data_IF_255894275296
#
_entry.id   IF_255894275296
#
_cell.length_a   1.000
_cell.length_b   1.000
_cell.length_c   1.000
_cell.angle_alpha   90.00
_cell.angle_beta   90.00
_cell.angle_gamma   90.00
#
_symmetry.space_group_name_H-M   'P 1'
#
loop_
_entity.id
_entity.type
_entity.pdbx_description
1 polymer ?
#
# COMPACT_ATOMS: atom_id res chain seq x y z
N UNK A 1 -7.69 21.98 19.57
CA UNK A 1 -5.74 21.44 18.97
C UNK A 1 -6.45 21.18 17.45
N UNK A 2 -5.99 21.45 16.60
CA UNK A 2 -5.90 20.40 15.42
C UNK A 2 -5.25 19.51 15.03
N UNK A 3 -6.15 17.91 15.01
CA UNK A 3 -5.41 16.80 15.14
C UNK A 3 -4.25 16.80 13.78
N UNK A 4 -2.54 16.34 13.76
CA UNK A 4 -2.03 16.61 12.89
C UNK A 4 -2.48 15.37 11.24
N UNK A 5 -2.83 15.90 10.24
CA UNK A 5 -3.06 15.23 9.16
C UNK A 5 -2.59 13.79 9.18
N UNK A 6 -2.99 12.89 9.47
CA UNK A 6 -1.85 11.74 8.78
C UNK A 6 -2.70 11.35 7.58
N UNK A 7 -1.40 10.97 6.86
CA UNK A 7 -1.68 10.45 5.33
C UNK A 7 -2.85 9.47 5.45
N UNK A 8 -3.74 9.17 4.10
CA UNK A 8 -4.30 8.35 3.84
C UNK A 8 -3.80 6.45 4.01
N UNK A 9 -4.39 5.61 4.68
CA UNK A 9 -4.26 4.22 4.30
C UNK A 9 -3.92 4.34 3.32
N UNK A 10 -2.82 3.70 2.57
CA UNK A 10 -2.27 3.15 1.17
C UNK A 10 -2.12 1.60 0.90
N UNK A 11 -2.79 0.86 0.07
CA UNK A 11 -2.62 -0.13 -0.22
C UNK A 11 -2.07 -0.49 -1.58
N UNK A 12 -0.95 -1.44 -2.02
CA UNK A 12 0.14 -1.87 -2.48
C UNK A 12 0.28 -3.28 -3.05
N UNK A 13 -0.11 -3.33 -4.57
CA UNK A 13 0.10 -4.57 -4.73
C UNK A 13 1.27 -4.94 -5.75
N UNK A 14 2.27 -6.09 -4.99
CA UNK A 14 3.44 -6.31 -5.94
C UNK A 14 3.28 -7.04 -6.66
N UNK A 15 3.82 -7.38 -7.76
CA UNK A 15 3.66 -8.19 -8.71
C UNK A 15 4.99 -9.14 -9.38
N UNK A 16 4.92 -10.08 -9.05
CA UNK A 16 6.17 -11.05 -9.65
C UNK A 16 6.40 -11.15 -10.86
N UNK A 17 7.85 -10.97 -11.03
CA UNK A 17 8.69 -10.84 -12.57
C UNK A 17 9.63 -11.59 -12.09
N UNK A 18 10.40 -12.21 -13.68
CA UNK A 18 11.36 -13.14 -13.31
C UNK A 18 12.26 -13.54 -12.33
N UNK A 19 12.88 -12.86 -11.55
CA UNK A 19 13.69 -12.93 -9.97
C UNK A 19 13.35 -11.95 -9.38
N UNK A 20 12.05 -11.21 -9.06
CA UNK A 20 11.84 -10.21 -8.24
C UNK A 20 10.33 -9.59 -8.34
N UNK A 21 9.98 -8.46 -7.59
CA UNK A 21 8.31 -8.01 -7.37
C UNK A 21 8.74 -7.01 -8.06
N UNK A 22 7.79 -6.34 -8.73
CA UNK A 22 7.54 -4.72 -9.08
C UNK A 22 6.40 -4.04 -8.71
N UNK A 23 6.33 -3.38 -8.05
CA UNK A 23 5.17 -2.32 -7.59
C UNK A 23 4.78 -1.44 -8.60
N UNK A 24 3.29 -2.07 -9.37
CA UNK A 24 2.87 -1.02 -10.61
C UNK A 24 3.25 0.28 -9.67
N UNK A 25 3.44 1.60 -10.70
CA UNK A 25 3.13 3.07 -10.76
C UNK A 25 2.14 3.59 -9.64
N UNK A 26 2.87 4.44 -9.24
CA UNK A 26 1.69 4.68 -7.57
C UNK A 26 0.66 5.21 -7.90
N UNK A 27 0.54 5.95 -9.61
CA UNK A 27 -1.15 5.94 -10.29
C UNK A 27 -2.30 4.24 -10.15
N UNK A 28 -1.37 3.77 -9.81
CA UNK A 28 -2.06 1.81 -9.22
C UNK A 28 -2.24 2.14 -7.64
N UNK A 29 -2.41 3.56 -6.92
CA UNK A 29 -2.53 3.26 -5.25
C UNK A 29 -4.16 3.24 -4.88
N UNK A 30 -4.40 1.84 -4.05
CA UNK A 30 -5.28 1.85 -3.69
C UNK A 30 -5.40 2.00 -2.17
N UNK A 31 -6.47 3.06 -2.40
CA UNK A 31 -7.30 3.42 -0.97
C UNK A 31 -8.38 2.50 -0.01
N UNK A 32 -8.42 1.49 -0.34
CA UNK A 32 -9.72 0.14 -0.20
C UNK A 32 -8.55 -0.91 0.00
N UNK A 33 -8.33 -2.01 1.02
CA UNK A 33 -8.16 -3.26 1.33
C UNK A 33 -8.83 -4.02 -0.01
N UNK A 34 -10.29 -4.36 -0.22
CA UNK A 34 -10.69 -4.96 -1.12
C UNK A 34 -10.62 -4.66 -2.64
N UNK A 35 -10.60 -3.41 -3.34
CA UNK A 35 -9.78 -3.03 -3.98
C UNK A 35 -8.22 -3.50 -4.92
N UNK A 36 -7.43 -3.59 -3.80
CA UNK A 36 -6.44 -4.49 -3.95
C UNK A 36 -6.22 -5.85 -4.11
N UNK A 37 -7.15 -6.24 -2.78
CA UNK A 37 -7.00 -7.64 -3.16
C UNK A 37 -7.89 -8.40 -4.53
N UNK A 38 -9.06 -7.59 -4.99
CA UNK A 38 -9.53 -7.89 -6.15
C UNK A 38 -8.69 -7.93 -7.13
N UNK A 39 -7.38 -6.77 -7.51
CA UNK A 39 -6.55 -6.34 -7.76
C UNK A 39 -5.35 -7.94 -7.89
N UNK A 40 -4.75 -8.36 -6.95
CA UNK A 40 -4.06 -9.29 -6.76
C UNK A 40 -4.35 -10.41 -7.50
N UNK A 41 -5.77 -10.91 -7.00
CA UNK A 41 -6.05 -12.35 -7.24
C UNK A 41 -6.20 -12.38 -8.90
N UNK A 42 -6.06 -11.53 -9.21
CA UNK A 42 -6.20 -11.43 -11.21
C UNK A 42 -4.83 -11.96 -11.27
N UNK A 43 -3.93 -12.02 -10.55
CA UNK A 43 -1.82 -11.90 -10.48
C UNK A 43 -1.56 -13.10 -10.01
N UNK A 44 -1.42 -14.40 -10.85
CA UNK A 44 -0.95 -15.31 -9.79
C UNK A 44 0.55 -14.74 -8.64
N UNK A 45 0.65 -14.95 -7.65
CA UNK A 45 1.73 -14.46 -6.35
C UNK A 45 1.94 -13.22 -6.26
N UNK A 46 1.15 -12.42 -7.24
CA UNK A 46 0.67 -11.15 -6.39
C UNK A 46 0.87 -10.70 -4.61
N UNK A 47 1.72 -9.85 -4.47
CA UNK A 47 1.26 -9.94 -2.56
C UNK A 47 0.90 -8.48 -2.46
N UNK A 48 -0.05 -8.12 -1.53
CA UNK A 48 -0.66 -7.36 -1.14
C UNK A 48 0.02 -6.87 0.36
N UNK A 49 -0.17 -4.96 0.21
CA UNK A 49 0.88 -4.38 1.08
C UNK A 49 0.23 -3.36 1.71
N UNK A 50 0.00 -2.88 3.15
CA UNK A 50 -0.73 -1.86 3.51
C UNK A 50 0.45 -0.72 3.78
N UNK A 51 0.62 0.16 4.26
CA UNK A 51 0.99 1.95 4.22
C UNK A 51 -0.06 1.81 5.47
N UNK A 52 0.98 1.89 7.14
CA UNK A 52 -0.36 2.27 8.10
C UNK A 52 0.53 3.98 8.76
N UNK A 53 -0.48 4.49 8.34
CA UNK A 53 0.00 6.12 9.01
C UNK A 53 0.00 6.34 10.23
N UNK A 54 1.21 6.76 10.37
CA UNK A 54 1.67 6.65 12.43
C UNK A 54 2.78 7.80 12.00
N UNK A 55 2.03 8.28 13.41
CA UNK A 55 3.32 9.68 13.80
C UNK A 55 4.07 8.79 14.73
N UNK A 56 5.32 9.52 14.86
CA UNK A 56 6.55 8.59 16.03
C UNK A 56 6.71 10.72 16.52
N UNK A 57 6.04 10.25 17.76
CA UNK A 57 6.41 11.67 18.51
C UNK A 57 8.00 11.49 18.84
N UNK A 58 9.27 12.82 18.50
CA UNK A 58 10.36 12.72 18.36
C UNK A 58 10.24 14.27 19.05
N UNK A 59 9.81 13.71 20.88
CA UNK A 59 10.46 15.08 21.64
C UNK A 59 12.25 14.36 22.77
N UNK A 60 12.51 15.37 22.52
CA UNK A 60 13.93 15.18 23.24
C UNK A 60 14.17 14.78 24.29
#
# INVERSE_FOLDING_TARGET
>A
MSEPYLPPVVWRVAVPRRDDYYIPSPSRTYTSERGARDYARRIPGARVFRTEPTWVEVTE
#
